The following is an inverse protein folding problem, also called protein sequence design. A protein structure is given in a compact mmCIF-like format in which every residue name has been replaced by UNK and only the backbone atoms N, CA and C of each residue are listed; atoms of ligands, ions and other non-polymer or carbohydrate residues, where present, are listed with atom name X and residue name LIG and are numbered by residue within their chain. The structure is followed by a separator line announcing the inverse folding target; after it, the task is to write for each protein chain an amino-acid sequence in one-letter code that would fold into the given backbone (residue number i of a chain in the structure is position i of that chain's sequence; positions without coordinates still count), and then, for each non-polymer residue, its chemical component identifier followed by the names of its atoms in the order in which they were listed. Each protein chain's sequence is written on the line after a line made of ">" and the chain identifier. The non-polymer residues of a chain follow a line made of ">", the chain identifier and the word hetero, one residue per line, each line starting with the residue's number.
data_IF_980755885605
#
_entry.id   IF_980755885605
#
_cell.length_a   1.000
_cell.length_b   1.000
_cell.length_c   1.000
_cell.angle_alpha   90.00
_cell.angle_beta   90.00
_cell.angle_gamma   90.00
#
_symmetry.space_group_name_H-M   'P 1'
#
loop_
_entity.id
_entity.type
_entity.pdbx_description
1 polymer ?
#
# COMPACT_ATOMS: atom_id res chain seq x y z
N UNK A 1 4.77 -3.78 1.22
CA UNK A 1 5.81 -3.23 -0.35
C UNK A 1 6.10 -5.06 -0.95
N UNK A 2 5.46 -5.16 -2.08
CA UNK A 2 6.27 -6.10 -3.21
C UNK A 2 7.21 -5.32 -3.37
N UNK A 3 8.07 -6.27 -2.83
CA UNK A 3 9.40 -5.94 -2.85
C UNK A 3 10.09 -5.13 -4.09
N UNK A 4 10.96 -4.22 -4.46
CA UNK A 4 10.97 -3.32 -6.14
C UNK A 4 11.89 -4.98 -6.65
N UNK A 5 12.60 -5.36 -5.88
CA UNK A 5 12.94 -6.77 -6.67
C UNK A 5 11.70 -7.40 -7.33
N UNK A 6 10.67 -7.76 -7.15
CA UNK A 6 9.35 -8.10 -7.10
C UNK A 6 9.38 -7.35 -8.50
N UNK A 7 8.95 -5.96 -8.18
CA UNK A 7 8.67 -5.15 -9.43
C UNK A 7 9.54 -5.16 -10.74
N UNK A 8 11.25 -5.11 -9.97
CA UNK A 8 11.98 -5.50 -11.70
C UNK A 8 11.58 -6.75 -12.25
N UNK A 9 11.09 -7.88 -11.22
CA UNK A 9 11.36 -8.91 -11.91
C UNK A 9 9.91 -9.22 -12.99
N UNK A 10 8.74 -8.37 -12.66
CA UNK A 10 7.84 -8.38 -13.71
C UNK A 10 8.29 -7.33 -14.92
N UNK A 11 8.87 -6.47 -14.90
CA UNK A 11 9.41 -5.63 -15.72
C UNK A 11 10.37 -6.65 -16.75
N UNK A 12 10.88 -7.65 -16.07
CA UNK A 12 11.65 -8.49 -16.54
C UNK A 12 11.06 -9.28 -17.45
N UNK A 13 9.98 -9.90 -16.67
CA UNK A 13 9.36 -10.54 -17.26
C UNK A 13 8.86 -10.54 -18.38
N UNK A 14 8.04 -9.60 -18.36
CA UNK A 14 7.70 -8.32 -19.36
C UNK A 14 7.99 -8.64 -20.44
N UNK A 15 9.52 -8.11 -20.63
CA UNK A 15 10.27 -7.96 -21.34
C UNK A 15 11.00 -9.15 -22.37
N UNK A 16 10.33 -10.52 -21.37
CA UNK A 16 11.57 -11.86 -22.13
C UNK A 16 10.43 -12.20 -22.61
N UNK A 17 8.55 -11.88 -22.28
CA UNK A 17 7.97 -12.71 -22.93
C UNK A 17 7.62 -11.65 -24.36
N UNK A 18 7.66 -10.71 -24.15
CA UNK A 18 7.63 -9.70 -25.28
C UNK A 18 9.36 -10.00 -26.50
N UNK A 19 10.05 -10.65 -26.08
CA UNK A 19 11.24 -11.06 -26.32
C UNK A 19 12.37 -9.65 -26.52
N UNK A 20 12.20 -9.01 -25.92
CA UNK A 20 13.54 -8.01 -25.70
C UNK A 20 14.54 -8.24 -25.51
N UNK A 21 16.12 -7.58 -25.78
CA UNK A 21 16.87 -8.61 -25.34
C UNK A 21 17.92 -6.77 -24.93
N UNK A 22 18.95 -6.99 -24.55
CA UNK A 22 20.13 -5.96 -24.39
C UNK A 22 19.49 -4.78 -23.54
N UNK A 23 19.85 -3.74 -24.17
CA UNK A 23 18.88 -2.03 -23.56
C UNK A 23 17.75 -1.79 -23.30
N UNK A 24 16.93 -2.46 -24.18
CA UNK A 24 15.46 -2.75 -24.43
C UNK A 24 14.86 -3.27 -22.73
N UNK A 25 15.64 -4.74 -22.67
CA UNK A 25 15.19 -5.45 -21.76
C UNK A 25 15.33 -4.62 -20.43
N UNK A 26 16.32 -4.18 -20.07
CA UNK A 26 17.12 -3.64 -18.79
C UNK A 26 16.09 -2.11 -19.09
N UNK A 27 16.17 -1.55 -19.69
CA UNK A 27 14.93 -0.39 -19.69
C UNK A 27 13.65 -0.39 -19.15
N UNK A 28 12.97 -1.96 -19.50
CA UNK A 28 11.76 -1.99 -18.97
C UNK A 28 11.95 -2.48 -17.56
N UNK A 29 12.98 -3.12 -17.48
CA UNK A 29 13.55 -3.75 -15.96
C UNK A 29 13.28 -2.73 -14.87
N UNK A 30 13.83 -1.13 -15.38
CA UNK A 30 14.29 -0.19 -14.79
C UNK A 30 12.79 0.45 -14.72
N UNK A 31 12.07 0.75 -16.07
CA UNK A 31 9.98 0.91 -16.11
C UNK A 31 9.51 0.97 -15.06
N UNK A 32 9.84 -0.52 -14.67
CA UNK A 32 9.07 -1.08 -13.58
C UNK A 32 9.59 -0.84 -12.03
N UNK A 33 10.04 -0.32 -12.04
CA UNK A 33 10.49 0.33 -10.56
C UNK A 33 10.86 1.62 -10.96
N UNK A 34 10.64 2.45 -11.55
CA UNK A 34 10.70 3.73 -11.95
C UNK A 34 9.41 4.44 -10.63
N UNK A 35 8.41 3.94 -10.37
CA UNK A 35 7.33 4.38 -9.67
C UNK A 35 8.30 4.71 -7.62
N UNK A 36 9.16 3.05 -7.82
CA UNK A 36 9.51 3.61 -6.20
C UNK A 36 10.68 4.24 -6.17
N UNK A 37 11.51 5.07 -7.52
CA UNK A 37 11.82 5.74 -6.67
C UNK A 37 11.92 7.36 -6.45
N UNK A 38 10.34 7.15 -6.12
CA UNK A 38 9.30 7.97 -5.10
C UNK A 38 9.93 8.81 -3.89
N UNK A 39 10.73 7.32 -3.37
CA UNK A 39 11.26 7.99 -2.33
C UNK A 39 12.45 9.54 -2.26
N UNK A 40 13.08 9.58 -3.33
CA UNK A 40 13.96 10.62 -3.96
C UNK A 40 12.94 11.37 -3.61
N UNK A 41 11.85 12.35 -4.19
CA UNK A 41 11.24 13.25 -3.40
C UNK A 41 10.67 13.37 -2.28
N UNK A 42 9.97 12.23 -1.71
CA UNK A 42 9.58 11.95 0.00
C UNK A 42 10.80 12.61 0.74
N UNK A 43 12.15 12.14 0.33
CA UNK A 43 13.42 12.78 1.00
C UNK A 43 12.99 14.68 0.87
N UNK A 44 12.94 15.08 -0.10
CA UNK A 44 12.96 16.46 -0.20
C UNK A 44 11.33 16.73 0.51
N UNK A 45 10.49 16.04 -0.02
CA UNK A 45 9.17 16.66 0.66
C UNK A 45 9.46 16.49 2.51
N UNK A 46 10.35 15.48 3.34
CA UNK A 46 10.45 15.68 4.59
C UNK A 46 11.39 16.40 5.19
N UNK A 47 12.20 16.97 4.07
CA UNK A 47 12.89 17.98 4.77
C UNK A 47 12.57 19.58 4.77
N UNK A 48 11.78 19.83 3.98
CA UNK A 48 10.81 21.11 3.82
C UNK A 48 9.75 21.27 4.58
N UNK A 49 9.00 19.54 4.76
CA UNK A 49 7.38 19.75 5.33
C UNK A 49 7.38 20.18 6.33
N UNK A 50 8.37 20.43 7.82
CA UNK A 50 8.35 21.28 8.75
C UNK A 50 8.34 23.16 8.75
N UNK A 51 8.53 23.51 7.28
CA UNK A 51 9.02 25.16 7.06
C UNK A 51 8.00 25.84 6.35
N UNK A 52 6.98 25.06 5.95
CA UNK A 52 5.75 25.55 5.08
C UNK A 52 4.41 25.70 5.73
N UNK A 53 3.76 26.29 5.12
CA UNK A 53 2.15 26.45 5.72
C UNK A 53 1.84 25.24 5.69
N UNK A 54 0.59 24.89 6.37
CA UNK A 54 -0.57 23.77 6.44
C UNK A 54 -0.61 23.30 5.31
N UNK A 55 -1.26 24.06 4.29
CA UNK A 55 -1.75 24.00 2.92
C UNK A 55 -1.01 23.30 1.96
N UNK A 56 0.08 24.27 2.04
CA UNK A 56 1.52 23.87 0.77
C UNK A 56 2.18 22.22 1.42
N UNK A 57 2.00 22.11 2.97
CA UNK A 57 2.88 20.80 3.44
C UNK A 57 1.75 19.45 2.47
N UNK A 58 0.38 19.81 2.51
CA UNK A 58 -0.55 18.76 2.35
C UNK A 58 -0.38 18.36 0.34
N UNK A 59 0.07 20.18 -0.10
CA UNK A 59 -0.03 20.05 -1.79
C UNK A 59 1.67 19.49 -2.33
N UNK A 60 2.37 19.31 -0.96
CA UNK A 60 3.19 19.01 -1.48
C UNK A 60 3.38 17.58 -1.23
N UNK A 61 3.00 17.11 -0.35
CA UNK A 61 2.48 15.49 0.20
C UNK A 61 1.88 14.77 -0.97
N UNK A 62 0.88 15.70 -1.86
CA UNK A 62 0.49 14.93 -2.85
C UNK A 62 1.35 14.89 -4.11
N UNK A 63 2.27 15.50 -4.43
CA UNK A 63 3.72 15.37 -5.39
C UNK A 63 4.46 15.07 -5.08
N UNK A 64 4.99 14.90 -3.89
CA UNK A 64 6.44 14.47 -3.43
C UNK A 64 6.21 13.00 -2.25
N UNK A 65 5.02 12.97 -2.18
CA UNK A 65 4.62 11.80 -1.48
C UNK A 65 4.75 10.21 -1.56
N UNK A 66 5.36 9.77 -0.56
CA UNK A 66 5.48 8.25 -1.09
C UNK A 66 4.21 7.80 -1.99
N UNK A 67 4.02 7.24 -3.09
CA UNK A 67 2.86 6.30 -3.63
C UNK A 67 1.67 7.40 -4.15
N UNK A 68 1.82 8.85 -4.15
CA UNK A 68 1.46 9.68 -4.66
C UNK A 68 1.22 10.11 -6.13
N UNK A 69 1.99 11.04 -6.66
CA UNK A 69 2.07 11.29 -8.01
C UNK A 69 2.45 10.62 -8.79
N UNK A 70 3.40 9.46 -8.46
CA UNK A 70 4.62 8.98 -9.21
C UNK A 70 3.56 7.88 -9.45
N UNK A 71 2.41 7.02 -8.70
CA UNK A 71 1.83 5.82 -8.98
C UNK A 71 0.26 6.65 -9.51
N UNK A 72 0.36 7.87 -10.15
CA UNK A 72 -0.76 8.06 -10.26
C UNK A 72 -0.98 7.47 -11.94
N UNK A 73 -2.47 7.84 -12.42
CA UNK A 73 -2.54 7.29 -14.17
C UNK A 73 -2.07 8.39 -14.87
N UNK A 74 -1.99 9.71 -14.17
CA UNK A 74 -1.07 10.84 -15.03
C UNK A 74 0.14 10.81 -15.65
N UNK A 75 0.83 9.69 -13.91
CA UNK A 75 2.25 9.40 -14.34
C UNK A 75 2.67 8.58 -15.29
N UNK A 76 1.57 7.81 -15.20
CA UNK A 76 1.77 6.25 -16.44
C UNK A 76 1.47 7.25 -17.52
N UNK A 77 0.61 7.48 -18.11
CA UNK A 77 0.52 8.35 -19.08
C UNK A 77 1.60 9.01 -19.67
N UNK A 78 1.95 10.33 -18.92
CA UNK A 78 3.31 11.15 -19.23
C UNK A 78 4.40 10.14 -19.78
N UNK A 79 4.85 9.01 -18.86
CA UNK A 79 5.99 8.34 -19.25
C UNK A 79 5.77 7.88 -20.53
N UNK A 80 4.26 7.11 -20.74
CA UNK A 80 4.07 6.30 -21.74
C UNK A 80 4.49 6.92 -23.07
N UNK A 81 3.65 8.47 -22.82
CA UNK A 81 4.23 9.47 -23.77
C UNK A 81 5.53 9.80 -24.40
N UNK A 82 6.24 9.81 -23.34
CA UNK A 82 7.83 10.04 -23.20
C UNK A 82 8.82 8.74 -24.21
N UNK A 83 8.09 7.69 -23.79
CA UNK A 83 8.36 6.79 -24.35
C UNK A 83 8.29 6.18 -25.51
N UNK A 84 6.74 7.02 -26.24
CA UNK A 84 6.56 7.02 -27.42
C UNK A 84 7.32 8.24 -28.58
N UNK A 85 7.30 9.45 -27.40
CA UNK A 85 7.72 10.08 -28.52
C UNK A 85 9.53 10.00 -28.65
N UNK A 86 10.15 9.30 -28.17
CA UNK A 86 11.75 9.21 -28.15
C UNK A 86 11.96 7.91 -28.65
N UNK A 87 11.35 6.92 -28.92
CA UNK A 87 11.62 5.70 -29.93
C UNK A 87 10.51 5.50 -30.43
N UNK A 88 9.30 6.02 -31.01
CA UNK A 88 8.53 5.66 -31.83
C UNK A 88 8.34 4.39 -32.48
N UNK A 89 8.74 3.37 -31.38
CA UNK A 89 8.38 1.63 -31.31
C UNK A 89 7.11 1.39 -30.65
N UNK A 90 5.92 1.36 -31.38
CA UNK A 90 4.69 0.48 -30.66
C UNK A 90 4.79 -0.95 -29.50
N UNK A 91 5.24 -1.56 -29.79
CA UNK A 91 5.89 -2.77 -28.92
C UNK A 91 6.25 -2.21 -27.79
N UNK A 92 7.35 -1.35 -27.84
CA UNK A 92 8.26 -1.12 -26.64
C UNK A 92 7.57 -0.09 -26.30
N UNK A 93 6.63 0.96 -26.73
CA UNK A 93 5.92 1.61 -25.90
C UNK A 93 4.78 0.88 -25.22
N UNK A 94 4.34 -0.03 -25.65
CA UNK A 94 3.16 -1.35 -25.02
C UNK A 94 3.40 -2.13 -23.69
N UNK A 95 4.89 -2.42 -23.82
CA UNK A 95 5.81 -3.24 -22.88
C UNK A 95 6.18 -2.08 -21.85
N UNK A 96 6.51 -0.76 -22.22
CA UNK A 96 7.10 -0.10 -21.35
C UNK A 96 5.63 0.80 -20.37
N UNK A 97 4.16 0.71 -20.95
CA UNK A 97 3.39 0.94 -20.27
C UNK A 97 2.82 -0.01 -19.31
N UNK A 98 2.88 -1.51 -19.83
CA UNK A 98 2.34 -2.86 -19.35
C UNK A 98 3.49 -2.45 -17.55
N UNK A 99 5.06 -2.66 -17.90
CA UNK A 99 5.56 -2.00 -16.75
C UNK A 99 5.36 -1.49 -15.78
N UNK A 100 5.50 -0.14 -16.06
CA UNK A 100 4.87 0.68 -15.06
C UNK A 100 3.29 0.18 -14.54
N UNK A 101 2.27 0.27 -15.34
CA UNK A 101 1.17 -0.41 -14.98
C UNK A 101 0.94 -1.37 -13.62
N UNK A 102 1.89 -2.09 -14.43
CA UNK A 102 1.76 -4.07 -13.42
C UNK A 102 2.42 -3.30 -11.73
N UNK A 103 3.46 -2.04 -12.13
CA UNK A 103 3.90 -1.81 -10.80
C UNK A 103 3.09 -1.06 -9.73
N UNK A 104 2.34 0.16 -10.31
CA UNK A 104 1.17 0.72 -9.54
C UNK A 104 0.22 -0.18 -9.27
N UNK A 105 -0.55 -0.99 -9.74
CA UNK A 105 -1.51 -2.28 -9.91
C UNK A 105 -0.93 -3.08 -9.30
N UNK A 106 -0.17 -3.40 -8.87
CA UNK A 106 0.58 -4.60 -7.85
C UNK A 106 0.40 -3.41 -6.19
N UNK A 107 1.09 -2.83 -6.43
CA UNK A 107 0.29 -2.05 -4.63
C UNK A 107 -0.50 -1.69 -4.53
N UNK A 108 -1.49 -1.58 -5.82
CA UNK A 108 -3.06 -1.40 -5.34
C UNK A 108 -4.11 -2.36 -5.37
N UNK A 109 -3.19 -3.48 -5.35
CA UNK A 109 -4.17 -4.67 -4.96
C UNK A 109 -3.49 -5.40 -4.09
N UNK A 110 -2.68 -4.55 -3.26
CA UNK A 110 -1.93 -5.55 -1.79
C UNK A 110 -2.51 -4.07 -0.97
N UNK A 111 -1.98 -4.02 0.57
CA UNK A 111 -2.82 -3.00 1.38
C UNK A 111 -2.55 -1.68 1.35
N UNK A 112 -2.23 -1.05 0.02
CA UNK A 112 -1.97 0.19 0.35
C UNK A 112 -2.82 1.08 -0.29
N UNK A 113 -2.90 2.22 0.57
CA UNK A 113 -4.06 2.87 -0.27
C UNK A 113 -3.25 4.10 -0.96
N UNK A 114 -3.53 4.56 -2.30
CA UNK A 114 -3.00 5.13 -3.09
C UNK A 114 -4.06 6.25 -3.73
N UNK A 115 -3.15 7.03 -4.44
CA UNK A 115 -4.13 8.10 -5.32
C UNK A 115 -3.99 7.90 -7.04
N UNK A 116 -4.41 6.63 -6.98
CA UNK A 116 -4.64 6.79 -8.78
C UNK A 116 -4.80 7.61 -10.04
N UNK A 117 -6.27 8.62 -9.44
CA UNK A 117 -6.07 9.62 -10.17
C UNK A 117 -5.79 11.03 -9.70
N UNK A 118 -4.94 11.08 -9.05
CA UNK A 118 -4.46 12.49 -8.48
C UNK A 118 -4.03 13.26 -10.24
N UNK A 119 -3.94 14.41 -10.30
CA UNK A 119 -4.64 15.28 -9.61
C UNK A 119 -6.05 15.46 -9.88
N UNK A 120 -6.91 14.72 -10.08
CA UNK A 120 -8.11 14.76 -10.73
C UNK A 120 -9.13 14.36 -9.30
N UNK A 121 -8.40 13.80 -8.28
CA UNK A 121 -9.31 12.86 -6.92
C UNK A 121 -7.81 13.30 -6.24
N UNK A 122 -8.52 13.34 -4.86
CA UNK A 122 -7.29 13.49 -3.64
C UNK A 122 -7.81 11.87 -2.80
N UNK A 123 -8.83 11.69 -3.23
CA UNK A 123 -9.41 10.17 -2.33
C UNK A 123 -8.33 9.47 -2.84
N UNK A 124 -8.42 8.54 -1.59
CA UNK A 124 -7.42 7.14 -1.28
C UNK A 124 -8.03 6.46 -1.68
N UNK A 125 -7.97 5.16 -2.18
CA UNK A 125 -8.28 3.92 -1.93
C UNK A 125 -7.37 2.98 -2.02
N UNK A 126 -7.82 1.32 -1.68
CA UNK A 126 -7.17 0.42 -1.92
C UNK A 126 -7.94 -0.98 -2.65
N UNK A 127 -7.27 -1.73 -3.93
CA UNK A 127 -7.89 -2.95 -3.72
C UNK A 127 -7.90 -3.54 -2.53
N UNK A 128 -6.67 -4.03 -1.87
CA UNK A 128 -6.80 -4.63 -0.51
C UNK A 128 -6.61 -6.36 -0.61
N UNK A 129 -6.50 -6.82 -1.90
CA UNK A 129 -6.90 -8.08 -2.14
C UNK A 129 -5.70 -9.22 -2.05
N UNK A 130 -4.34 -9.10 -2.14
CA UNK A 130 -3.56 -9.71 -2.28
C UNK A 130 -2.51 -9.43 -0.66
N UNK A 131 -2.36 -10.17 -0.26
CA UNK A 131 -1.00 -10.34 1.19
C UNK A 131 0.37 -9.67 0.63
N UNK A 132 0.87 -8.81 1.57
CA UNK A 132 2.41 -8.49 1.25
C UNK A 132 2.89 -9.70 0.95
N UNK A 133 2.81 -10.49 1.96
CA UNK A 133 4.37 -11.92 1.26
C UNK A 133 3.48 -12.96 0.61
N UNK A 134 2.65 -12.22 -0.35
CA UNK A 134 1.98 -13.88 -1.33
C UNK A 134 2.75 -14.35 -2.36
N UNK A 135 2.82 -15.34 -1.96
CA UNK A 135 4.17 -16.33 -3.03
C UNK A 135 4.00 -16.71 -4.50
N UNK A 136 3.03 -15.50 -5.21
CA UNK A 136 2.89 -15.99 -6.29
C UNK A 136 2.99 -13.79 -6.77
N UNK A 137 2.85 -12.97 -6.21
CA UNK A 137 3.34 -11.66 -6.32
C UNK A 137 4.64 -11.72 -5.95
N UNK A 138 5.32 -12.35 -5.11
CA UNK A 138 6.71 -12.35 -4.94
C UNK A 138 7.51 -13.35 -5.27
N UNK A 139 7.71 -14.71 -5.03
CA UNK A 139 8.06 -15.56 -5.65
C UNK A 139 8.27 -15.83 -7.43
N UNK A 140 7.24 -15.58 -8.05
CA UNK A 140 6.98 -15.74 -9.43
C UNK A 140 7.94 -14.59 -10.19
N UNK A 141 7.87 -13.42 -10.06
CA UNK A 141 8.72 -12.47 -10.21
C UNK A 141 10.13 -12.19 -10.36
N UNK A 142 10.33 -13.27 -9.03
CA UNK A 142 12.14 -13.87 -8.83
C UNK A 142 12.60 -14.29 -9.83
N UNK A 143 11.72 -15.12 -10.66
CA UNK A 143 12.17 -16.29 -11.32
C UNK A 143 12.94 -15.43 -12.58
N UNK A 144 12.37 -14.62 -13.33
CA UNK A 144 13.48 -13.64 -14.28
C UNK A 144 14.65 -13.53 -14.02
N UNK A 145 14.96 -12.37 -12.47
CA UNK A 145 15.49 -12.16 -12.09
C UNK A 145 17.02 -13.20 -11.98
N UNK A 146 16.34 -14.23 -11.36
CA UNK A 146 17.47 -15.08 -11.19
C UNK A 146 17.53 -16.67 -12.55
N UNK A 147 17.17 -16.58 -13.67
CA UNK A 147 17.69 -16.53 -14.71
C UNK A 147 18.97 -15.47 -15.13
N UNK A 148 18.29 -14.95 -15.26
CA UNK A 148 18.90 -13.31 -15.46
C UNK A 148 20.69 -13.56 -14.98
N UNK A 149 20.38 -13.87 -13.30
CA UNK A 149 21.74 -13.85 -12.29
C UNK A 149 22.33 -15.01 -12.83
N UNK A 150 21.39 -16.07 -12.93
CA UNK A 150 22.07 -17.54 -13.74
C UNK A 150 23.24 -17.81 -15.12
N UNK A 151 22.58 -17.07 -15.50
CA UNK A 151 22.85 -16.54 -17.64
C UNK A 151 24.47 -15.69 -17.46
N UNK A 152 24.34 -14.73 -16.27
CA UNK A 152 25.19 -14.13 -16.13
C UNK A 152 26.84 -14.70 -15.66
N UNK A 153 26.77 -15.35 -14.18
CA UNK A 153 27.40 -16.26 -13.83
C UNK A 153 27.90 -17.43 -14.52
N UNK A 154 27.33 -17.72 -15.44
CA UNK A 154 27.58 -18.60 -16.65
C UNK A 154 28.71 -18.25 -17.16
N UNK A 155 27.94 -17.29 -18.05
CA UNK A 155 29.30 -16.22 -18.84
C UNK A 155 30.32 -15.77 -18.27
N UNK A 156 30.50 -15.62 -17.37
CA UNK A 156 31.57 -15.45 -16.47
C UNK A 156 32.70 -16.15 -16.19
N UNK A 157 31.88 -17.53 -16.39
CA UNK A 157 32.65 -18.90 -16.10
C UNK A 157 32.75 -18.90 -14.24
N UNK A 158 31.65 -18.15 -13.90
CA UNK A 158 31.93 -18.51 -12.04
C UNK A 158 30.90 -19.79 -11.85
N UNK A 159 30.62 -19.81 -12.58
CA UNK A 159 29.50 -21.46 -12.15
C UNK A 159 29.38 -22.71 -13.38
N UNK A 160 30.33 -23.72 -13.05
CA UNK A 160 30.10 -25.35 -13.97
C UNK A 160 29.44 -25.66 -13.50
N UNK A 161 28.24 -26.36 -14.29
CA UNK A 161 27.93 -27.60 -13.61
C UNK A 161 26.51 -27.99 -13.07
N UNK A 162 26.58 -27.19 -11.56
CA UNK A 162 25.48 -26.95 -10.99
C UNK A 162 23.84 -26.62 -11.35
N UNK A 163 23.91 -25.70 -12.52
CA UNK A 163 22.78 -25.17 -12.71
C UNK A 163 22.30 -25.67 -14.48
N UNK A 164 22.80 -26.28 -14.90
CA UNK A 164 22.96 -26.35 -16.34
C UNK A 164 21.83 -27.20 -17.17
N UNK A 165 21.06 -28.25 -16.30
CA UNK A 165 20.09 -28.60 -16.39
C UNK A 165 18.55 -27.68 -16.18
N UNK A 166 19.13 -26.71 -15.43
CA UNK A 166 17.73 -25.87 -15.51
C UNK A 166 17.88 -24.52 -16.45
N UNK A 167 19.26 -24.48 -16.89
CA UNK A 167 19.59 -23.21 -17.94
C UNK A 167 19.26 -23.89 -19.28
N UNK A 168 19.44 -24.72 -19.72
CA UNK A 168 18.90 -25.87 -20.39
C UNK A 168 17.50 -25.89 -20.78
N UNK A 169 16.68 -26.43 -19.67
CA UNK A 169 15.26 -26.51 -19.77
C UNK A 169 14.78 -24.83 -19.72
N UNK A 170 15.55 -23.72 -19.28
CA UNK A 170 14.68 -22.30 -19.83
C UNK A 170 14.79 -21.85 -21.20
N UNK A 171 16.10 -22.59 -21.59
CA UNK A 171 16.35 -21.98 -23.17
C UNK A 171 15.61 -22.65 -24.18
N UNK A 172 15.51 -23.82 -24.00
CA UNK A 172 14.74 -25.02 -24.86
C UNK A 172 13.31 -24.81 -24.80
N UNK A 173 12.82 -23.95 -23.61
CA UNK A 173 11.51 -23.69 -22.97
C UNK A 173 11.14 -22.23 -23.15
N UNK A 174 12.10 -21.19 -23.59
CA UNK A 174 11.79 -19.74 -23.43
C UNK A 174 10.49 -19.40 -24.08
N UNK A 175 10.32 -19.64 -25.33
CA UNK A 175 9.22 -19.07 -26.04
C UNK A 175 7.64 -18.83 -25.66
N UNK A 176 7.80 -19.92 -24.73
CA UNK A 176 6.68 -20.63 -24.17
C UNK A 176 6.53 -20.17 -22.65
N UNK A 177 7.52 -20.42 -22.01
CA UNK A 177 8.00 -20.45 -20.62
C UNK A 177 7.67 -18.73 -20.02
N UNK A 178 7.81 -17.70 -20.33
CA UNK A 178 8.06 -16.20 -19.88
C UNK A 178 6.36 -15.52 -19.92
N UNK A 179 5.53 -16.57 -21.41
CA UNK A 179 4.24 -15.87 -21.74
C UNK A 179 3.34 -16.38 -20.75
N UNK A 180 3.71 -17.89 -20.71
CA UNK A 180 3.12 -19.05 -19.21
C UNK A 180 3.07 -18.22 -18.38
N UNK A 181 4.06 -18.05 -17.56
CA UNK A 181 4.32 -17.16 -16.08
C UNK A 181 3.84 -15.92 -16.35
N UNK A 182 3.62 -15.03 -17.36
CA UNK A 182 2.56 -13.81 -17.41
C UNK A 182 1.92 -14.04 -16.88
N UNK A 183 1.28 -15.15 -17.61
CA UNK A 183 -0.24 -15.11 -17.80
C UNK A 183 -0.79 -15.82 -16.57
N UNK A 184 -0.20 -16.51 -16.09
CA UNK A 184 -0.55 -17.13 -14.65
C UNK A 184 -0.53 -15.98 -13.83
N UNK A 185 0.21 -15.30 -13.63
CA UNK A 185 0.49 -13.73 -12.68
C UNK A 185 -0.57 -12.99 -13.13
N UNK A 186 -1.15 -12.65 -14.45
CA UNK A 186 -1.93 -12.03 -14.85
C UNK A 186 -3.62 -12.70 -14.19
N UNK A 187 -3.88 -13.94 -14.71
CA UNK A 187 -5.06 -14.08 -13.61
C UNK A 187 -4.79 -13.98 -12.57
N UNK A 188 -4.11 -14.48 -11.70
CA UNK A 188 -3.81 -14.24 -10.73
C UNK A 188 -4.12 -12.96 -9.83
N UNK A 189 -3.53 -12.20 -10.47
CA UNK A 189 -3.62 -10.58 -10.09
C UNK A 189 -5.35 -10.00 -10.14
N UNK A 190 -6.10 -10.45 -11.56
CA UNK A 190 -7.49 -10.28 -11.74
C UNK A 190 -8.47 -10.70 -11.48
N UNK A 191 -8.25 -12.53 -10.76
CA UNK A 191 -8.89 -13.17 -10.12
C UNK A 191 -9.20 -12.53 -8.56
N UNK A 192 -7.98 -12.38 -7.85
CA UNK A 192 -8.24 -12.31 -6.70
C UNK A 192 -9.21 -11.86 -6.08
N UNK A 193 -8.92 -9.72 -6.62
CA UNK A 193 -9.93 -8.82 -6.75
C UNK A 193 -11.29 -8.78 -6.88
N UNK A 194 -11.62 -9.52 -7.85
CA UNK A 194 -13.17 -9.86 -8.28
C UNK A 194 -13.07 -11.41 -6.92
N UNK A 195 -12.70 -12.00 -6.64
CA UNK A 195 -13.31 -13.31 -5.61
C UNK A 195 -13.30 -12.31 -4.21
N UNK A 196 -12.66 -11.70 -3.82
CA UNK A 196 -12.46 -10.43 -2.60
C UNK A 196 -14.09 -9.88 -2.91
N UNK A 197 -14.25 -8.98 -4.09
CA UNK A 197 -15.62 -8.20 -4.07
C UNK A 197 -16.64 -9.20 -3.70
N UNK A 198 -16.59 -10.45 -4.14
CA UNK A 198 -18.25 -11.51 -3.94
C UNK A 198 -18.05 -11.62 -2.67
N UNK A 199 -16.66 -12.16 -1.97
CA UNK A 199 -16.95 -12.42 -0.46
C UNK A 199 -17.62 -11.47 0.28
N UNK A 200 -16.97 -10.46 0.07
CA UNK A 200 -17.01 -8.92 1.14
C UNK A 200 -19.07 -9.00 0.70
N UNK A 201 -19.13 -8.76 -0.51
CA UNK A 201 -20.34 -8.43 -0.36
C UNK A 201 -21.52 -10.01 0.39
N UNK A 202 -20.85 -11.03 -0.49
CA UNK A 202 -21.87 -12.04 0.62
C UNK A 202 -22.21 -11.77 2.14
N UNK A 203 -21.01 -11.55 2.40
CA UNK A 203 -20.60 -11.24 4.29
C UNK A 203 -21.58 -9.91 4.71
N UNK A 204 -21.48 -8.78 3.88
CA UNK A 204 -22.28 -7.87 3.74
C UNK A 204 -23.70 -7.95 3.87
N UNK A 205 -24.09 -9.37 3.17
CA UNK A 205 -25.77 -9.36 3.28
C UNK A 205 -25.70 -10.62 4.35
N UNK A 206 -24.76 -11.69 4.62
CA UNK A 206 -25.02 -12.22 5.80
C UNK A 206 -25.05 -11.39 7.69
N UNK A 207 -24.47 -10.18 7.24
CA UNK A 207 -24.36 -9.62 8.06
C UNK A 207 -25.55 -8.73 8.28
N UNK A 208 -25.74 -8.31 7.23
CA UNK A 208 -27.01 -7.07 7.13
C UNK A 208 -26.81 -6.25 7.27
N UNK A 209 -25.44 -5.95 6.98
CA UNK A 209 -24.49 -4.48 7.54
C UNK A 209 -23.54 -4.36 6.23
N UNK A 210 -23.99 -3.12 5.55
CA UNK A 210 -22.98 -2.68 4.78
C UNK A 210 -21.42 -2.85 5.22
N UNK A 211 -20.69 -3.61 4.38
CA UNK A 211 -18.78 -3.50 4.56
C UNK A 211 -18.29 -2.76 2.98
N UNK A 212 -16.84 -2.14 3.38
CA UNK A 212 -16.75 -1.34 2.41
C UNK A 212 -15.50 -2.41 1.83
N UNK A 213 -15.87 -2.34 0.69
CA UNK A 213 -14.74 -3.47 -0.18
C UNK A 213 -13.17 -2.98 0.07
N UNK A 214 -13.28 -1.25 -0.24
CA UNK A 214 -11.99 -0.80 0.02
C UNK A 214 -10.76 -0.44 1.24
N UNK A 215 -12.08 -0.82 2.53
CA UNK A 215 -11.72 -0.75 3.76
C UNK A 215 -11.86 -2.25 4.38
N UNK A 216 -11.54 -3.27 3.49
CA UNK A 216 -11.10 -4.66 3.89
C UNK A 216 -9.73 -4.88 3.33
N UNK A 217 -8.68 -5.47 4.31
CA UNK A 217 -6.97 -5.39 4.04
C UNK A 217 -6.76 -7.01 4.21
N UNK A 218 -5.86 -7.52 3.61
CA UNK A 218 -4.97 -8.56 3.43
C UNK A 218 -4.77 -8.93 5.01
N UNK A 219 -4.74 -9.75 5.62
CA UNK A 219 -3.84 -9.99 7.32
C UNK A 219 -3.23 -11.28 7.07
N UNK A 220 -3.04 -12.01 6.15
CA UNK A 220 -2.44 -12.91 5.66
C UNK A 220 -2.59 -13.87 4.36
N UNK A 221 -2.30 -14.63 3.59
CA UNK A 221 -2.11 -15.27 2.69
C UNK A 221 -3.84 -16.05 2.93
N UNK A 222 -4.40 -15.39 1.64
CA UNK A 222 -5.73 -15.79 1.59
C UNK A 222 -6.57 -15.38 2.85
N UNK A 223 -6.78 -14.51 4.00
CA UNK A 223 -7.31 -14.18 4.85
C UNK A 223 -7.05 -12.41 4.48
N UNK A 224 -8.56 -12.11 5.02
CA UNK A 224 -8.61 -10.16 5.05
C UNK A 224 -9.58 -10.07 6.08
N UNK A 225 -8.86 -8.77 6.91
CA UNK A 225 -9.69 -8.31 7.99
C UNK A 225 -10.85 -7.25 7.31
N UNK A 226 -11.89 -7.58 7.96
CA UNK A 226 -13.20 -6.38 7.76
C UNK A 226 -13.43 -6.02 9.15
N UNK A 227 -14.13 -4.46 8.70
CA UNK A 227 -14.76 -3.68 9.87
C UNK A 227 -16.15 -3.54 9.38
N UNK A 228 -17.02 -3.02 10.35
CA UNK A 228 -18.11 -2.15 10.26
C UNK A 228 -18.70 -1.25 11.40
N UNK A 229 -19.49 -0.44 11.21
CA UNK A 229 -20.22 0.62 13.01
C UNK A 229 -21.51 -0.56 13.00
N UNK A 230 -21.00 -1.46 14.10
CA UNK A 230 -22.42 -1.89 14.79
C UNK A 230 -23.67 -1.64 15.02
N UNK A 231 -23.52 -0.38 16.19
CA UNK A 231 -23.75 0.46 16.54
C UNK A 231 -23.41 1.47 16.46
N UNK A 232 -24.05 3.05 17.47
CA UNK A 232 -23.34 4.03 17.89
C UNK A 232 -21.91 3.85 18.48
N UNK A 233 -21.88 3.09 19.53
CA UNK A 233 -20.79 2.68 20.39
C UNK A 233 -19.41 1.80 19.99
N UNK A 234 -20.02 0.62 19.35
CA UNK A 234 -19.02 -0.26 18.74
C UNK A 234 -19.43 -0.46 17.07
N UNK A 235 -17.77 -0.81 17.14
CA UNK A 235 -17.11 -1.36 15.58
C UNK A 235 -17.50 -3.18 16.08
N UNK A 236 -18.13 -3.96 15.04
CA UNK A 236 -17.64 -5.05 14.69
C UNK A 236 -16.59 -5.58 13.92
N UNK A 237 -15.72 -6.15 14.15
CA UNK A 237 -14.18 -6.92 13.67
C UNK A 237 -14.78 -8.27 13.04
N UNK A 238 -13.79 -8.35 11.90
CA UNK A 238 -14.43 -9.87 11.53
C UNK A 238 -13.24 -9.94 10.73
N UNK A 239 -12.19 -11.27 11.13
CA UNK A 239 -11.34 -11.92 10.23
C UNK A 239 -11.88 -13.06 9.04
N UNK A 240 -11.62 -13.05 7.83
CA UNK A 240 -12.53 -13.76 6.88
C UNK A 240 -10.78 -14.45 6.19
N UNK A 241 -11.56 -15.97 6.51
CA UNK A 241 -10.69 -16.53 5.01
C UNK A 241 -11.15 -17.25 4.24
N UNK A 242 -10.64 -16.89 2.88
CA UNK A 242 -11.29 -17.36 1.53
C UNK A 242 -11.80 -18.66 1.58
N UNK A 243 -11.29 -19.73 2.21
CA UNK A 243 -11.39 -21.25 2.54
C UNK A 243 -12.70 -21.68 3.43
N UNK A 244 -12.82 -21.03 4.45
CA UNK A 244 -13.18 -21.52 5.70
C UNK A 244 -14.00 -20.56 6.20
N UNK A 245 -14.12 -18.98 6.13
CA UNK A 245 -15.63 -18.21 6.07
C UNK A 245 -14.91 -17.18 6.97
N UNK A 246 -15.72 -16.68 8.06
CA UNK A 246 -15.26 -15.74 9.30
C UNK A 246 -14.92 -16.75 10.32
N UNK A 247 -13.81 -16.60 10.34
CA UNK A 247 -12.94 -17.32 11.67
C UNK A 247 -12.66 -16.09 13.30
N UNK A 248 -12.83 -15.52 12.92
CA UNK A 248 -12.83 -14.36 13.99
C UNK A 248 -13.98 -13.13 14.10
N UNK A 249 -14.48 -13.14 15.10
CA UNK A 249 -15.52 -12.07 15.24
C UNK A 249 -15.61 -11.61 16.43
N UNK A 250 -14.61 -9.85 16.73
CA UNK A 250 -15.09 -9.43 17.98
C UNK A 250 -15.58 -8.11 17.98
N UNK A 251 -16.00 -7.11 18.85
CA UNK A 251 -16.56 -5.95 19.23
C UNK A 251 -15.42 -5.12 19.61
N UNK A 252 -15.42 -3.95 19.57
CA UNK A 252 -14.28 -2.72 19.79
C UNK A 252 -15.76 -1.48 20.01
N UNK A 253 -14.80 -0.88 21.10
CA UNK A 253 -15.38 0.25 21.67
C UNK A 253 -14.73 1.35 20.84
N UNK A 254 -16.19 2.36 20.23
CA UNK A 254 -15.31 3.49 19.71
C UNK A 254 -14.53 4.39 20.40
N UNK A 255 -14.80 4.37 21.35
CA UNK A 255 -14.60 5.67 22.52
C UNK A 255 -14.40 4.51 23.84
N UNK A 256 -13.12 4.70 24.16
CA UNK A 256 -12.60 3.99 25.88
C UNK A 256 -12.22 5.23 26.52
N UNK A 257 -12.89 5.56 27.65
CA UNK A 257 -12.52 6.89 28.87
C UNK A 257 -12.08 6.46 29.67
N UNK A 258 -10.36 6.38 29.79
CA UNK A 258 -9.98 5.78 31.15
C UNK A 258 -9.62 7.22 32.59
N UNK A 259 -10.62 6.58 33.46
CA UNK A 259 -10.68 7.79 34.96
C UNK A 259 -12.00 8.27 34.27
N UNK A 260 -12.38 9.33 34.94
CA UNK A 260 -13.24 10.72 35.51
C UNK A 260 -12.56 11.55 34.53
N UNK A 261 -12.86 11.37 33.16
CA UNK A 261 -12.63 13.37 32.17
C UNK A 261 -14.09 13.71 32.12
N UNK A 262 -14.70 14.09 32.20
CA UNK A 262 -15.72 15.45 32.51
C UNK A 262 -15.89 15.91 30.93
N UNK A 263 -15.02 16.25 30.05
CA UNK A 263 -14.90 17.04 28.47
C UNK A 263 -14.75 15.95 27.67
N UNK A 264 -14.76 14.39 27.73
CA UNK A 264 -14.04 13.76 26.85
C UNK A 264 -14.27 13.95 25.51
N UNK A 265 -16.01 14.15 25.31
CA UNK A 265 -16.52 13.97 23.89
C UNK A 265 -15.83 15.71 22.77
N UNK A 266 -15.41 16.74 23.78
CA UNK A 266 -15.25 17.97 23.10
C UNK A 266 -14.15 17.21 22.82
N UNK A 267 -12.72 16.47 23.39
CA UNK A 267 -11.48 16.49 23.11
C UNK A 267 -11.47 14.98 21.74
N UNK A 268 -12.09 14.52 21.98
CA UNK A 268 -12.51 13.32 20.85
C UNK A 268 -12.68 14.23 19.61
N UNK A 269 -14.25 15.15 19.43
CA UNK A 269 -14.67 15.66 18.67
C UNK A 269 -13.33 16.72 17.58
N UNK A 270 -12.73 17.14 18.54
CA UNK A 270 -11.63 18.13 18.32
C UNK A 270 -10.25 17.45 17.31
N UNK A 271 -10.11 16.53 18.28
CA UNK A 271 -9.02 15.29 17.89
C UNK A 271 -9.56 14.91 16.16
N UNK A 272 -10.87 14.49 15.74
CA UNK A 272 -11.22 13.93 14.61
C UNK A 272 -11.38 14.89 13.62
N UNK A 273 -11.78 16.28 13.95
CA UNK A 273 -11.67 17.53 13.51
C UNK A 273 -9.96 17.87 12.88
N UNK A 274 -8.83 17.82 13.94
CA UNK A 274 -7.62 18.20 13.30
C UNK A 274 -7.07 16.96 12.84
N UNK A 275 -7.70 15.42 12.60
CA UNK A 275 -6.98 14.66 12.31
C UNK A 275 -7.33 14.58 10.44
N UNK A 276 -8.88 14.83 10.26
CA UNK A 276 -9.10 15.11 9.06
C UNK A 276 -8.92 16.15 8.42
N UNK A 277 -8.27 17.29 8.72
CA UNK A 277 -7.06 18.63 8.19
C UNK A 277 -6.33 17.79 7.25
N UNK A 278 -5.63 17.02 7.73
CA UNK A 278 -3.96 16.15 7.55
C UNK A 278 -3.64 15.09 6.18
N UNK A 279 -3.22 14.88 5.81
CA UNK A 279 -2.49 13.69 4.92
C UNK A 279 -1.25 13.31 5.39
N UNK A 280 -1.27 11.79 5.44
CA UNK A 280 -2.04 11.02 4.85
C UNK A 280 -3.43 10.49 5.72
N UNK A 281 -4.68 10.34 5.16
CA UNK A 281 -5.54 9.74 5.82
C UNK A 281 -6.02 8.18 5.88
N UNK A 282 -4.92 7.71 6.78
CA UNK A 282 -4.96 6.25 6.91
C UNK A 282 -5.68 5.32 8.00
N UNK A 283 -6.43 5.91 9.02
CA UNK A 283 -7.69 5.50 9.68
C UNK A 283 -8.80 5.10 9.49
N UNK A 284 -9.42 4.30 8.76
CA UNK A 284 -10.91 4.00 8.06
C UNK A 284 -12.19 3.96 9.23
N UNK A 285 -11.50 3.28 10.34
CA UNK A 285 -12.53 2.62 11.46
C UNK A 285 -12.04 3.85 12.71
N UNK A 286 -12.18 4.96 13.29
CA UNK A 286 -11.29 5.63 14.13
C UNK A 286 -11.83 5.03 15.62
N UNK A 287 -10.98 4.77 16.45
CA UNK A 287 -11.18 4.62 17.81
C UNK A 287 -10.39 5.18 18.34
N UNK A 288 -10.99 6.17 19.89
CA UNK A 288 -10.38 6.97 20.78
C UNK A 288 -10.59 6.51 21.75
N UNK A 289 -9.14 6.58 23.23
CA UNK A 289 -8.83 6.48 23.86
C UNK A 289 -8.14 7.70 24.82
N UNK A 290 -8.88 8.27 25.49
CA UNK A 290 -9.43 9.14 26.36
C UNK A 290 -8.40 9.56 27.82
N UNK A 291 -7.43 10.07 28.07
CA UNK A 291 -6.99 10.01 29.23
C UNK A 291 -6.83 11.25 30.07
N UNK A 292 -6.71 11.38 31.18
CA UNK A 292 -6.07 12.81 31.61
C UNK A 292 -4.96 12.64 32.66
N UNK A 293 -3.80 13.16 32.92
CA UNK A 293 -2.91 13.28 33.24
C UNK A 293 -2.43 14.30 34.00
N UNK A 294 -1.52 14.92 35.11
CA UNK A 294 -0.97 16.27 35.09
C UNK A 294 -2.02 17.51 34.77
N UNK A 295 -3.16 17.61 34.25
CA UNK A 295 -3.91 18.83 34.17
C UNK A 295 -3.82 18.78 32.18
N UNK A 296 -3.24 18.09 31.69
CA UNK A 296 -3.34 17.81 30.37
C UNK A 296 -4.14 15.98 29.83
N UNK A 297 -5.10 16.69 28.95
CA UNK A 297 -5.96 15.57 28.33
C UNK A 297 -5.56 14.83 26.72
N UNK A 298 -4.96 13.52 27.39
CA UNK A 298 -4.42 12.41 26.07
C UNK A 298 -5.80 12.20 25.41
N UNK A 299 -5.94 12.01 23.83
CA UNK A 299 -6.38 11.61 23.25
C UNK A 299 -5.86 10.86 22.18
N UNK A 300 -6.18 9.58 22.39
CA UNK A 300 -4.96 8.63 21.21
C UNK A 300 -5.89 8.24 20.57
N UNK A 301 -6.07 7.98 18.88
CA UNK A 301 -6.90 7.82 17.63
C UNK A 301 -6.01 7.00 17.53
N UNK A 302 -6.73 5.33 17.12
CA UNK A 302 -6.25 4.79 15.88
C UNK A 302 -7.19 4.22 15.17
N UNK A 303 -7.05 2.89 14.47
CA UNK A 303 -8.08 2.18 13.73
C UNK A 303 -8.47 1.04 14.29
N UNK A 304 -9.81 0.40 14.68
CA UNK A 304 -10.09 -0.39 15.82
C UNK A 304 -9.51 -2.01 14.79
N UNK A 305 -9.17 -2.12 13.79
CA UNK A 305 -8.63 -3.40 13.36
C UNK A 305 -6.97 -3.36 13.89
N UNK A 306 -6.79 -2.40 14.26
CA UNK A 306 -4.93 -2.14 14.55
C UNK A 306 -4.25 -3.39 15.84
N UNK A 307 -5.23 -4.05 16.45
CA UNK A 307 -4.68 -4.77 17.81
C UNK A 307 -5.26 -6.85 16.52
N UNK A 308 -5.61 -6.72 15.49
CA UNK A 308 -5.55 -7.93 14.89
C UNK A 308 -4.43 -8.28 13.54
N UNK A 309 -3.81 -6.83 13.36
CA UNK A 309 -3.06 -7.33 12.50
C UNK A 309 -1.34 -7.29 12.67
N UNK A 310 -0.81 -8.04 13.01
CA UNK A 310 0.64 -8.13 13.31
C UNK A 310 1.23 -7.22 12.45
N UNK A 311 1.38 -7.64 11.29
CA UNK A 311 2.04 -5.90 10.49
C UNK A 311 0.75 -5.26 9.83
N UNK A 312 0.56 -4.33 10.31
CA UNK A 312 0.18 -3.31 8.99
C UNK A 312 1.47 -2.75 8.14
N UNK A 313 1.45 -3.77 7.48
CA UNK A 313 2.44 -2.65 6.01
C UNK A 313 2.06 -1.32 5.91
N UNK A 314 2.59 -0.45 6.80
CA UNK A 314 2.22 0.67 6.25
C UNK A 314 1.51 1.45 6.96
N UNK A 315 0.77 1.37 7.66
CA UNK A 315 -0.03 1.98 8.46
C UNK A 315 1.10 2.50 9.10
N UNK A 316 0.93 3.93 9.87
CA UNK A 316 0.98 4.60 10.99
C UNK A 316 -0.22 4.92 11.64
N UNK A 317 -0.08 3.64 12.43
CA UNK A 317 -1.92 3.62 12.82
C UNK A 317 -2.51 4.20 14.40
N UNK A 318 -1.37 5.01 14.79
CA UNK A 318 -1.71 5.60 15.97
C UNK A 318 -1.15 6.88 15.90
N UNK A 319 -2.10 7.56 16.52
CA UNK A 319 -1.70 9.44 16.91
C UNK A 319 -2.33 9.87 18.09
N UNK A 320 -1.04 10.26 18.67
CA UNK A 320 -1.84 11.03 20.17
C UNK A 320 -1.57 12.75 20.29
N UNK A 321 -2.86 12.96 20.42
CA UNK A 321 -2.76 14.18 20.93
C UNK A 321 -2.61 14.62 22.40
N UNK A 322 -1.84 15.62 22.89
CA UNK A 322 -1.93 16.15 24.49
C UNK A 322 -2.16 17.53 24.13
N UNK A 323 -3.53 17.64 24.83
CA UNK A 323 -4.33 18.87 25.30
C UNK A 323 -3.99 19.68 26.71
N UNK A 324 -3.45 21.01 26.51
CA UNK A 324 -3.57 21.58 27.49
C UNK A 324 -4.88 22.03 28.12
N UNK A 325 -5.35 21.96 29.09
CA UNK A 325 -6.73 22.09 29.81
C UNK A 325 -6.72 23.74 29.33
N UNK A 326 -5.70 25.07 29.59
CA UNK A 326 -5.99 25.91 30.24
C UNK A 326 -5.51 27.01 29.15
N UNK A 327 -5.40 25.99 27.65
CA UNK A 327 -5.00 26.75 26.60
C UNK A 327 -5.51 25.87 25.61
N UNK A 328 -5.61 26.38 24.08
CA UNK A 328 -6.06 26.00 23.24
C UNK A 328 -4.81 25.27 22.59
N UNK A 329 -3.62 25.13 22.64
CA UNK A 329 -2.79 24.45 22.65
C UNK A 329 -2.76 23.02 22.76
N UNK A 330 -1.93 22.55 21.73
CA UNK A 330 -1.63 20.66 21.83
C UNK A 330 -0.16 20.65 20.91
N UNK A 331 -0.38 19.19 21.54
CA UNK A 331 1.23 18.46 21.16
C UNK A 331 0.70 17.15 20.17
N UNK A 332 1.20 16.86 19.14
CA UNK A 332 0.56 15.47 18.13
C UNK A 332 1.90 14.94 17.62
N UNK A 333 1.42 13.38 18.05
CA UNK A 333 2.55 12.76 17.90
C UNK A 333 1.73 11.72 16.95
N UNK A 334 3.14 10.92 16.30
CA UNK A 334 2.34 9.18 15.94
C UNK A 334 3.89 8.55 15.99
N UNK A 335 3.09 7.17 16.14
CA UNK A 335 3.86 6.46 16.16
C UNK A 335 3.44 4.75 15.08
N UNK A 336 4.08 4.13 14.61
CA UNK A 336 3.30 2.58 14.08
C UNK A 336 2.97 1.77 14.92
N UNK A 337 2.64 0.77 15.09
CA UNK A 337 2.52 -0.50 16.45
C UNK A 337 3.65 -0.79 16.72
N UNK A 338 3.86 -0.66 18.08
CA UNK A 338 4.84 -1.25 18.55
C UNK A 338 6.43 -0.38 18.38
N UNK A 339 6.43 0.92 17.06
CA UNK A 339 7.49 1.40 17.15
C UNK A 339 7.82 2.85 18.34
N UNK A 340 9.10 3.34 18.16
CA UNK A 340 9.00 4.86 19.13
C UNK A 340 8.28 5.66 18.01
N UNK A 341 7.61 6.54 19.10
CA UNK A 341 6.15 7.94 18.81
C UNK A 341 7.47 8.89 18.72
N UNK A 342 6.90 9.54 17.68
CA UNK A 342 8.18 11.05 17.18
C UNK A 342 6.62 12.04 17.10
N UNK A 343 7.04 12.96 17.72
CA UNK A 343 6.84 13.89 17.67
C UNK A 343 6.65 14.80 16.28
N UNK A 344 4.92 14.87 16.24
CA UNK A 344 4.54 16.32 14.68
C UNK A 344 4.95 17.48 14.92
N UNK A 345 5.08 18.22 13.62
CA UNK A 345 5.36 19.31 13.36
C UNK A 345 3.77 20.21 13.57
N UNK A 346 4.19 21.35 13.98
CA UNK A 346 3.01 21.91 14.16
C UNK A 346 1.65 22.21 12.90
N UNK A 347 2.52 22.62 11.95
CA UNK A 347 1.68 22.43 10.83
C UNK A 347 1.12 21.05 10.40
N UNK A 348 1.18 20.26 10.69
CA UNK A 348 0.84 19.03 10.28
C UNK A 348 -1.10 18.44 10.60
N UNK A 349 -1.35 19.62 11.60
CA UNK A 349 -2.54 19.49 11.70
C UNK A 349 -3.31 21.28 12.16
N UNK A 350 -4.00 21.56 11.23
CA UNK A 350 -4.22 23.05 11.22
C UNK A 350 -5.70 23.40 11.00
#
# INVERSE_FOLDING_TARGET
>A
MVNTLSHLGIGLLIALAFGFKGKKRNSLGFLAILPDLDFIPYILFALISGSVSHETRNQLFYLLGHREFLHSILFILLVTLFIWFKTKDHLFTAAGFAAIFSHIYLDYVTSWKMRPFYPFSTETSTLGAIYFFDPLANILPLLPVFVLVIAYMKSRGKWKGKFNDFCAFVTKKRSKLYPALLIVLLVWLAVLPVVKLFFVNYISGAEGAKISYQDTYPSSVGKFISAYSYNSTHYRIMEVSYWSGIERNNYIEKVNVIGAVPDASVYIERTGKLYSTAVPQEIDYPVYSVSEENGSVTVTLSDARDQYVKYWAYFKAVYRFVFEKESEEYIAYASEPGEREKRLEKNWFE
#
